data_IF_138680187494
#
_entry.id   IF_138680187494
#
_cell.length_a   1.000
_cell.length_b   1.000
_cell.length_c   1.000
_cell.angle_alpha   90.00
_cell.angle_beta   90.00
_cell.angle_gamma   90.00
#
_symmetry.space_group_name_H-M   'P 1'
#
loop_
_entity.id
_entity.type
_entity.pdbx_description
1 polymer ?
#
# COMPACT_ATOMS: atom_id res chain seq x y z
N UNK A 1 -14.67 7.73 -15.92
CA UNK A 1 -13.70 7.55 -16.63
C UNK A 1 -13.53 5.93 -16.95
N UNK A 2 -14.17 5.55 -18.45
CA UNK A 2 -13.79 4.10 -18.80
C UNK A 2 -12.56 3.28 -18.20
N UNK A 3 -12.34 2.04 -18.48
CA UNK A 3 -10.83 1.42 -17.97
C UNK A 3 -9.99 1.44 -19.09
N UNK A 4 -9.78 1.66 -20.52
CA UNK A 4 -8.93 1.04 -21.31
C UNK A 4 -8.38 2.45 -21.57
N UNK A 5 -9.65 3.42 -21.24
CA UNK A 5 -8.32 4.95 -21.17
C UNK A 5 -7.62 5.54 -20.18
N UNK A 6 -7.70 4.72 -19.13
CA UNK A 6 -6.98 4.90 -18.12
C UNK A 6 -5.83 4.52 -18.06
N UNK A 7 -5.96 2.63 -18.57
CA UNK A 7 -4.52 2.05 -18.81
C UNK A 7 -3.63 2.12 -19.87
N UNK A 8 -4.22 3.66 -21.01
CA UNK A 8 -3.53 4.22 -21.64
C UNK A 8 -2.55 5.15 -21.43
N UNK A 9 -3.44 6.28 -20.74
CA UNK A 9 -2.60 7.33 -19.61
C UNK A 9 -1.65 6.66 -18.55
N UNK A 10 -2.22 5.94 -17.66
CA UNK A 10 -1.14 5.68 -16.48
C UNK A 10 0.07 4.94 -17.33
N UNK A 11 -0.35 3.87 -18.19
CA UNK A 11 1.10 3.37 -19.20
C UNK A 11 1.61 4.63 -19.48
N UNK A 12 1.54 5.55 -20.08
CA UNK A 12 2.15 6.53 -20.53
C UNK A 12 3.22 7.63 -19.47
N UNK A 13 2.12 7.64 -18.56
CA UNK A 13 2.58 8.55 -17.62
C UNK A 13 3.79 7.01 -16.18
N UNK A 14 3.55 6.31 -16.46
CA UNK A 14 4.90 5.57 -16.04
C UNK A 14 5.80 5.34 -16.78
N UNK A 15 5.54 5.20 -17.97
CA UNK A 15 7.06 5.04 -19.26
C UNK A 15 7.94 6.35 -18.62
N UNK A 16 6.67 6.96 -18.52
CA UNK A 16 7.57 9.40 -18.40
C UNK A 16 8.32 9.04 -17.29
N UNK A 17 7.59 8.60 -16.06
CA UNK A 17 8.37 8.94 -14.77
C UNK A 17 9.74 7.48 -14.63
N UNK A 18 9.90 6.28 -15.06
CA UNK A 18 10.52 6.07 -15.39
C UNK A 18 11.91 5.96 -16.44
N UNK A 19 11.69 6.81 -17.17
CA UNK A 19 12.21 7.37 -18.21
C UNK A 19 13.43 8.46 -17.85
N UNK A 20 12.58 9.45 -16.81
CA UNK A 20 13.14 10.77 -16.07
C UNK A 20 13.73 10.44 -14.94
N UNK A 21 13.53 8.94 -13.96
CA UNK A 21 14.46 9.18 -13.15
C UNK A 21 15.35 7.78 -13.06
N UNK A 22 15.21 7.09 -13.59
CA UNK A 22 16.32 5.76 -14.25
C UNK A 22 15.43 4.18 -13.16
N UNK A 23 14.53 4.68 -12.48
CA UNK A 23 13.97 3.61 -11.60
C UNK A 23 12.65 3.10 -12.50
N UNK A 24 12.65 1.18 -12.13
CA UNK A 24 11.36 1.16 -12.45
C UNK A 24 10.48 1.88 -11.59
N UNK A 25 9.52 1.82 -12.73
CA UNK A 25 8.14 2.36 -12.16
C UNK A 25 7.09 1.19 -12.11
N UNK A 26 5.78 1.52 -11.39
CA UNK A 26 4.54 0.88 -11.20
C UNK A 26 3.02 1.41 -11.17
N UNK A 27 2.39 1.08 -12.05
CA UNK A 27 0.82 1.54 -11.65
C UNK A 27 -0.50 0.74 -11.23
N UNK A 28 -0.82 0.40 -10.19
CA UNK A 28 -1.52 -1.15 -10.45
C UNK A 28 -2.72 -1.29 -11.17
N UNK A 29 -2.78 -1.40 -12.06
CA UNK A 29 -4.14 -1.49 -13.29
C UNK A 29 -5.10 -2.19 -12.40
N UNK A 30 -6.47 -1.78 -12.28
CA UNK A 30 -7.36 -2.57 -11.25
C UNK A 30 -7.95 -3.10 -12.33
N UNK A 31 -7.82 -4.56 -12.31
CA UNK A 31 -8.50 -5.64 -13.28
C UNK A 31 -9.88 -6.21 -12.96
N UNK A 32 -10.34 -5.66 -11.65
CA UNK A 32 -11.70 -5.99 -10.98
C UNK A 32 -12.87 -5.44 -12.09
N UNK A 33 -13.84 -6.80 -12.63
CA UNK A 33 -14.43 -6.67 -13.24
C UNK A 33 -16.00 -7.50 -12.88
N UNK A 34 -17.31 -7.16 -13.34
CA UNK A 34 -18.63 -7.76 -13.08
C UNK A 34 -18.91 -9.32 -13.56
N UNK A 35 -17.68 -9.62 -14.68
CA UNK A 35 -17.46 -10.84 -15.15
C UNK A 35 -16.16 -11.39 -15.16
N UNK A 36 -16.20 -12.93 -15.52
CA UNK A 36 -14.26 -13.47 -15.59
C UNK A 36 -13.62 -12.64 -17.16
N UNK A 37 -14.71 -12.65 -18.12
CA UNK A 37 -14.25 -12.16 -19.33
C UNK A 37 -13.94 -11.14 -19.41
N UNK A 38 -14.47 -10.13 -18.67
CA UNK A 38 -13.97 -8.62 -18.66
C UNK A 38 -12.91 -8.46 -17.97
N UNK A 39 -12.62 -8.95 -16.75
CA UNK A 39 -11.35 -8.92 -16.08
C UNK A 39 -10.35 -9.59 -16.44
N UNK A 40 -10.19 -10.89 -17.28
CA UNK A 40 -8.91 -11.46 -18.23
C UNK A 40 -8.69 -10.28 -19.65
N UNK A 41 -9.62 -9.66 -19.82
CA UNK A 41 -9.81 -8.77 -20.90
C UNK A 41 -8.76 -7.68 -20.49
N UNK A 42 -9.21 -7.16 -19.34
CA UNK A 42 -8.22 -6.02 -18.78
C UNK A 42 -6.76 -6.41 -18.55
N UNK A 43 -6.30 -7.41 -17.81
CA UNK A 43 -5.64 -8.28 -17.54
C UNK A 43 -4.42 -8.18 -19.00
N UNK A 44 -5.16 -9.08 -19.72
CA UNK A 44 -4.37 -9.13 -21.24
C UNK A 44 -3.98 -7.32 -21.90
N UNK A 45 -4.90 -6.66 -21.67
CA UNK A 45 -4.45 -5.18 -22.06
C UNK A 45 -3.17 -4.63 -21.02
N UNK A 46 -3.17 -5.16 -20.00
CA UNK A 46 -2.05 -4.47 -19.05
C UNK A 46 -0.72 -5.34 -19.30
N UNK A 47 -0.87 -6.60 -20.24
CA UNK A 47 0.53 -7.44 -20.28
C UNK A 47 0.75 -6.86 -21.66
N UNK A 48 -0.72 -6.58 -22.59
CA UNK A 48 0.03 -5.88 -23.92
C UNK A 48 0.59 -4.55 -23.88
N UNK A 49 0.79 -3.90 -22.62
CA UNK A 49 0.98 -1.90 -22.26
C UNK A 49 2.33 -2.43 -21.91
N UNK A 50 2.97 -3.83 -21.65
CA UNK A 50 3.98 -4.02 -20.99
C UNK A 50 4.68 -4.10 -19.03
N UNK A 51 3.67 -3.06 -18.60
CA UNK A 51 3.13 -2.85 -17.45
C UNK A 51 3.31 -3.85 -16.76
N UNK A 52 4.56 -3.97 -15.14
CA UNK A 52 5.04 -4.77 -14.53
C UNK A 52 3.27 -5.22 -13.36
N UNK A 53 2.82 -4.44 -13.44
CA UNK A 53 1.77 -4.89 -11.91
C UNK A 53 0.34 -4.83 -12.26
N UNK A 54 -0.56 -5.34 -11.99
CA UNK A 54 -2.18 -5.40 -11.88
C UNK A 54 -2.49 -5.27 -10.30
N UNK A 55 -3.74 -5.34 -10.43
CA UNK A 55 -4.69 -5.32 -8.89
C UNK A 55 -5.82 -6.10 -9.08
N UNK A 56 -6.38 -6.68 -7.91
CA UNK A 56 -7.69 -7.21 -8.00
C UNK A 56 -8.36 -7.33 -6.49
N UNK A 57 -9.78 -7.03 -6.14
CA UNK A 57 -10.50 -6.88 -5.11
C UNK A 57 -10.95 -8.42 -4.99
N UNK A 58 -10.09 -9.02 -4.33
CA UNK A 58 -10.47 -10.55 -3.94
C UNK A 58 -11.66 -11.60 -3.73
N UNK A 59 -11.99 -10.23 -2.40
CA UNK A 59 -13.50 -10.53 -1.60
C UNK A 59 -14.50 -10.54 -2.77
N UNK A 60 -15.04 -9.64 -2.71
CA UNK A 60 -15.84 -8.79 -4.08
C UNK A 60 -15.89 -9.46 -5.24
N UNK A 61 -14.42 -9.87 -5.95
CA UNK A 61 -14.40 -10.06 -6.96
C UNK A 61 -14.96 -11.70 -6.96
N UNK A 62 -14.75 -12.25 -5.83
CA UNK A 62 -14.67 -13.67 -5.37
C UNK A 62 -13.06 -14.61 -5.90
N UNK A 63 -13.42 -15.89 -4.93
CA UNK A 63 -11.95 -16.68 -4.81
C UNK A 63 -11.96 -16.91 -6.44
N UNK A 64 -12.93 -17.91 -7.24
CA UNK A 64 -12.76 -18.27 -8.57
C UNK A 64 -12.35 -17.68 -9.15
N UNK A 65 -12.57 -16.09 -9.64
CA UNK A 65 -12.06 -15.03 -9.98
C UNK A 65 -11.00 -14.46 -9.78
N UNK A 66 -10.64 -14.53 -8.68
CA UNK A 66 -9.07 -14.48 -8.10
C UNK A 66 -8.21 -15.36 -8.12
N UNK A 67 -8.48 -16.60 -8.14
CA UNK A 67 -7.63 -17.65 -8.46
C UNK A 67 -7.07 -17.67 -9.76
N UNK A 68 -8.40 -17.62 -10.91
CA UNK A 68 -8.05 -17.48 -12.13
C UNK A 68 -6.87 -16.64 -12.36
N UNK A 69 -7.27 -14.93 -12.26
CA UNK A 69 -6.25 -13.90 -12.19
C UNK A 69 -4.74 -14.34 -11.84
N UNK A 70 -4.24 -15.04 -10.68
CA UNK A 70 -3.39 -15.62 -9.88
C UNK A 70 -2.79 -16.29 -11.26
N UNK A 71 -3.25 -17.49 -11.58
CA UNK A 71 -2.80 -18.28 -12.63
C UNK A 71 -2.20 -17.28 -14.36
N UNK A 72 -2.90 -16.64 -14.10
CA UNK A 72 -2.58 -15.76 -15.62
C UNK A 72 -1.68 -15.07 -15.54
N UNK A 73 -1.66 -14.13 -14.13
CA UNK A 73 -0.15 -13.35 -13.73
C UNK A 73 0.69 -14.10 -13.98
N UNK A 74 1.05 -15.50 -13.22
CA UNK A 74 2.06 -16.08 -12.86
C UNK A 74 2.65 -16.55 -14.71
N UNK A 75 1.82 -16.96 -15.57
CA UNK A 75 2.07 -17.30 -16.89
C UNK A 75 2.30 -16.48 -17.99
N UNK A 76 2.26 -14.90 -17.47
CA UNK A 76 2.35 -13.93 -18.06
C UNK A 76 3.22 -13.13 -17.68
N UNK A 77 3.88 -13.10 -16.51
CA UNK A 77 4.93 -12.24 -15.35
C UNK A 77 4.30 -10.66 -15.37
N UNK A 78 3.09 -10.89 -14.80
CA UNK A 78 2.24 -9.42 -13.88
C UNK A 78 2.58 -10.10 -12.83
N UNK A 79 3.03 -9.18 -11.79
CA UNK A 79 2.98 -8.71 -10.27
C UNK A 79 1.17 -9.09 -10.00
N UNK A 80 0.44 -9.10 -9.02
CA UNK A 80 -0.60 -9.29 -8.86
C UNK A 80 -1.09 -8.64 -7.10
N UNK A 81 -1.42 -7.29 -6.93
CA UNK A 81 -1.82 -6.76 -5.95
C UNK A 81 -3.16 -6.98 -5.92
N UNK A 82 -3.40 -7.48 -4.56
CA UNK A 82 -4.04 -7.82 -3.26
C UNK A 82 -4.82 -6.71 -2.60
N UNK A 83 -6.31 -6.05 -3.14
CA UNK A 83 -7.23 -5.41 -2.24
C UNK A 83 -8.10 -6.28 -1.63
N UNK A 84 -8.39 -5.74 -0.33
CA UNK A 84 -9.37 -6.49 0.45
C UNK A 84 -10.57 -5.78 0.84
N UNK A 85 -11.05 -5.34 -0.17
CA UNK A 85 -12.58 -4.78 -0.18
C UNK A 85 -13.25 -5.66 0.63
N UNK A 86 -14.42 -4.86 1.19
CA UNK A 86 -15.26 -5.65 2.15
C UNK A 86 -14.96 -6.55 3.48
N UNK A 87 -13.41 -7.09 3.52
CA UNK A 87 -13.05 -7.64 4.73
C UNK A 87 -13.70 -6.98 6.38
N UNK A 88 -14.18 -6.12 6.07
CA UNK A 88 -14.82 -5.53 7.90
C UNK A 88 -16.00 -5.58 7.92
N UNK A 89 -16.54 -6.31 6.73
CA UNK A 89 -18.17 -6.82 7.24
C UNK A 89 -17.48 -8.17 7.67
N UNK A 90 -17.19 -9.18 7.49
CA UNK A 90 -16.62 -10.61 8.08
C UNK A 90 -15.69 -10.19 9.27
N UNK A 91 -14.80 -8.97 9.33
CA UNK A 91 -13.69 -9.14 10.30
C UNK A 91 -13.84 -8.30 11.18
N UNK A 92 -14.22 -7.64 11.23
CA UNK A 92 -14.20 -6.63 12.64
C UNK A 92 -15.24 -6.54 14.24
N UNK A 93 -15.77 -7.71 14.20
CA UNK A 93 -16.51 -7.81 15.19
C UNK A 93 -15.75 -9.36 16.23
N UNK A 94 -15.25 -9.10 17.29
CA UNK A 94 -14.69 -10.28 18.07
C UNK A 94 -15.49 -11.31 18.40
N UNK A 95 -16.84 -11.21 18.35
CA UNK A 95 -17.72 -12.17 18.75
C UNK A 95 -18.75 -12.92 17.43
N UNK A 96 -18.37 -12.30 16.44
CA UNK A 96 -18.99 -12.94 15.44
C UNK A 96 -18.18 -12.86 14.00
N UNK A 97 -18.21 -13.59 13.20
CA UNK A 97 -17.50 -13.43 11.68
C UNK A 97 -16.12 -14.45 11.26
N UNK A 98 -14.92 -13.73 10.31
CA UNK A 98 -14.34 -14.27 10.66
C UNK A 98 -12.68 -13.38 10.59
N UNK A 99 -12.00 -13.81 11.75
CA UNK A 99 -11.11 -13.21 11.36
C UNK A 99 -10.27 -12.64 10.33
N UNK A 100 -9.31 -11.55 10.21
CA UNK A 100 -8.67 -11.63 8.87
C UNK A 100 -7.11 -12.46 8.51
N UNK A 101 -6.81 -12.88 10.08
CA UNK A 101 -6.17 -13.96 9.41
C UNK A 101 -6.24 -15.66 8.53
N UNK A 102 -7.56 -15.85 9.06
CA UNK A 102 -7.71 -16.57 7.96
C UNK A 102 -8.08 -16.18 6.51
N UNK A 103 -8.42 -15.17 6.52
CA UNK A 103 -8.65 -14.68 4.92
C UNK A 103 -7.87 -14.43 4.60
N UNK A 104 -5.97 -14.00 4.83
CA UNK A 104 -4.98 -13.61 4.40
C UNK A 104 -4.44 -14.97 4.72
N UNK A 105 -4.65 -15.82 5.24
CA UNK A 105 -3.77 -17.53 4.86
C UNK A 105 -5.02 -18.17 3.30
N UNK A 106 -6.58 -17.64 3.10
CA UNK A 106 -6.73 -18.19 2.07
C UNK A 106 -6.41 -17.50 0.84
N UNK A 107 -5.88 -16.26 1.14
CA UNK A 107 -5.62 -15.38 -0.02
C UNK A 107 -4.20 -16.06 -0.36
N UNK A 108 -3.44 -16.47 0.46
CA UNK A 108 -2.09 -17.02 0.29
C UNK A 108 -1.66 -18.06 -0.51
N UNK A 109 -3.02 -19.11 -0.36
CA UNK A 109 -3.42 -19.95 -1.35
C UNK A 109 -3.95 -19.95 -2.28
N UNK A 110 -4.58 -19.01 -2.82
CA UNK A 110 -5.29 -18.36 -3.97
C UNK A 110 -4.76 -17.99 -4.66
N UNK A 111 -3.54 -17.13 -4.39
CA UNK A 111 -2.21 -16.46 -5.18
C UNK A 111 -2.72 -14.97 -5.30
N UNK A 112 -1.50 -14.23 -4.83
CA UNK A 112 -1.67 -13.21 -4.58
C UNK A 112 -0.32 -12.45 -4.31
N UNK A 113 0.85 -11.30 -4.68
CA UNK A 113 1.75 -11.06 -4.63
C UNK A 113 2.13 -9.86 -3.32
N UNK A 114 0.87 -9.29 -3.20
CA UNK A 114 0.95 -8.28 -1.82
C UNK A 114 -0.50 -8.45 -1.39
N UNK A 115 -0.69 -8.37 -0.30
CA UNK A 115 -2.24 -7.95 0.35
C UNK A 115 -2.22 -6.47 1.25
N UNK A 116 -3.08 -5.66 1.51
CA UNK A 116 -3.78 -4.64 2.61
C UNK A 116 -3.51 -5.72 4.17
N UNK A 117 -2.35 -5.04 4.63
CA UNK A 117 -2.72 -5.92 6.25
C UNK A 117 -3.81 -5.11 7.09
N UNK A 118 -3.45 -3.63 7.23
CA UNK A 118 -3.40 -2.93 7.83
C UNK A 118 -2.71 -1.29 8.46
N UNK A 119 -2.01 -0.91 9.40
CA UNK A 119 -1.50 0.64 9.29
C UNK A 119 -1.15 0.72 11.03
N UNK A 120 -2.06 0.00 11.61
CA UNK A 120 -1.73 0.08 13.31
C UNK A 120 -2.34 1.48 13.53
N UNK A 121 -1.52 2.54 13.01
CA UNK A 121 -1.89 3.82 13.26
C UNK A 121 -2.31 4.81 12.50
N UNK A 122 -3.13 4.10 11.50
CA UNK A 122 -3.93 4.98 10.28
C UNK A 122 -5.15 5.23 10.87
N UNK A 123 -5.82 5.89 9.73
CA UNK A 123 -7.00 5.57 10.25
C UNK A 123 -8.32 4.48 10.01
N UNK A 124 -7.80 3.14 9.88
CA UNK A 124 -8.39 1.73 10.02
C UNK A 124 -7.72 1.23 10.73
N UNK A 125 -8.50 0.54 11.76
CA UNK A 125 -8.36 -0.33 12.85
C UNK A 125 -8.06 -1.33 12.30
N UNK A 126 -6.46 -1.72 13.62
CA UNK A 126 -5.53 -2.45 12.84
C UNK A 126 -4.97 -2.67 14.96
N UNK A 127 -5.05 -3.98 15.70
CA UNK A 127 -4.27 -4.20 17.14
C UNK A 127 -3.32 -4.57 16.50
N UNK A 128 -2.12 -4.24 17.14
CA UNK A 128 -0.65 -4.35 16.88
C UNK A 128 -0.20 -5.59 16.55
N UNK A 129 -0.56 -6.78 17.99
CA UNK A 129 -0.24 -8.54 17.94
C UNK A 129 -0.77 -8.77 17.30
N UNK A 130 -2.12 -8.79 16.60
CA UNK A 130 -3.05 -9.42 15.60
C UNK A 130 -2.34 -9.00 14.07
N UNK A 131 -1.79 -7.79 13.84
CA UNK A 131 -1.53 -6.99 12.39
C UNK A 131 -0.07 -8.11 11.79
N UNK A 132 0.43 -8.19 12.52
CA UNK A 132 1.74 -9.31 12.20
C UNK A 132 1.86 -10.53 11.01
N UNK A 133 2.13 -10.72 10.03
CA UNK A 133 2.43 -12.12 9.55
C UNK A 133 2.47 -12.53 8.02
N UNK A 134 1.80 -11.07 6.77
CA UNK A 134 2.13 -11.72 5.44
C UNK A 134 2.82 -10.32 4.82
N UNK A 135 3.35 -10.51 3.65
CA UNK A 135 3.85 -9.16 2.95
C UNK A 135 3.09 -8.22 2.64
N UNK A 136 2.75 -7.28 3.53
CA UNK A 136 2.05 -6.39 4.24
C UNK A 136 2.50 -5.18 3.27
N UNK A 137 0.66 -4.62 2.68
CA UNK A 137 0.38 -3.58 2.05
C UNK A 137 0.24 -2.11 3.85
N UNK A 138 0.69 -1.71 3.68
CA UNK A 138 0.23 -0.38 4.93
C UNK A 138 -0.36 0.77 4.19
N UNK A 139 -1.90 0.65 4.28
CA UNK A 139 -2.28 1.69 3.62
C UNK A 139 -3.89 2.64 4.26
N UNK A 140 -3.94 3.69 4.40
CA UNK A 140 -5.16 4.05 4.89
C UNK A 140 -4.40 5.30 6.02
N UNK A 141 -4.34 6.51 5.69
CA UNK A 141 -4.56 7.41 6.77
C UNK A 141 -3.22 7.65 7.61
N UNK A 142 -2.12 7.00 6.79
CA UNK A 142 -0.85 7.48 6.93
C UNK A 142 0.09 8.81 6.11
N UNK A 143 1.09 9.42 6.72
CA UNK A 143 1.83 10.10 6.46
C UNK A 143 3.47 10.32 7.05
N UNK A 144 3.80 11.11 7.08
CA UNK A 144 5.36 11.50 7.01
C UNK A 144 5.85 10.77 8.62
N UNK A 145 5.20 11.61 9.79
CA UNK A 145 5.26 11.46 11.05
C UNK A 145 4.76 9.54 11.21
N UNK A 146 4.18 9.29 10.60
CA UNK A 146 4.54 7.36 11.16
C UNK A 146 4.95 6.87 10.77
N UNK A 147 6.10 7.15 9.55
CA UNK A 147 7.07 6.59 9.08
C UNK A 147 8.05 5.58 9.91
N UNK A 148 8.72 6.37 11.04
CA UNK A 148 9.65 5.31 12.07
C UNK A 148 8.62 4.30 12.52
N UNK A 149 7.00 4.59 12.86
CA UNK A 149 6.11 3.53 13.12
C UNK A 149 5.68 2.44 12.18
N UNK A 150 6.05 3.03 10.77
CA UNK A 150 5.97 1.60 9.91
C UNK A 150 6.83 1.27 9.76
N UNK A 151 8.21 1.70 9.59
CA UNK A 151 9.23 0.34 9.25
C UNK A 151 9.71 -0.15 10.60
N UNK A 152 9.61 0.26 11.89
CA UNK A 152 9.41 -0.89 13.19
C UNK A 152 8.71 -1.89 13.15
N UNK A 153 6.97 -1.84 12.62
CA UNK A 153 6.20 -2.43 12.26
C UNK A 153 5.93 -3.59 11.15
N UNK A 154 6.71 -3.19 10.47
CA UNK A 154 6.76 -4.20 9.21
C UNK A 154 7.97 -4.52 8.27
N UNK A 155 8.70 -3.53 8.82
CA UNK A 155 10.03 -4.06 8.17
C UNK A 155 10.38 -3.82 6.63
N UNK A 156 11.18 -4.33 5.80
CA UNK A 156 11.74 -3.84 4.83
C UNK A 156 10.92 -4.92 3.47
N UNK A 157 10.22 -5.56 4.09
CA UNK A 157 9.47 -6.39 3.15
C UNK A 157 8.15 -5.95 3.29
N UNK A 158 7.74 -4.76 2.74
CA UNK A 158 6.88 -4.13 3.33
C UNK A 158 6.32 -2.86 2.25
N UNK A 159 4.98 -2.71 1.60
CA UNK A 159 4.73 -1.73 0.58
C UNK A 159 3.66 -0.71 1.16
N UNK A 160 4.81 0.80 2.04
CA UNK A 160 3.72 1.59 2.66
C UNK A 160 2.97 3.19 1.66
N UNK A 161 1.58 2.78 1.65
CA UNK A 161 0.99 3.22 0.50
C UNK A 161 0.70 4.96 1.23
N UNK A 162 0.94 6.22 0.67
CA UNK A 162 0.51 7.37 1.05
C UNK A 162 -0.51 7.92 0.26
N UNK A 163 -1.24 7.73 -0.03
CA UNK A 163 -2.62 8.60 -0.96
C UNK A 163 -2.81 10.09 -0.01
N UNK A 164 -3.31 10.38 0.60
CA UNK A 164 -4.28 11.22 0.91
C UNK A 164 -2.69 12.10 1.49
N UNK A 165 -1.69 11.39 1.95
CA UNK A 165 -0.19 11.53 2.10
C UNK A 165 0.84 12.27 1.63
N UNK A 166 0.07 11.98 -0.12
CA UNK A 166 1.24 12.48 -1.31
C UNK A 166 0.06 13.78 -2.04
N UNK A 167 -0.66 13.32 -2.20
CA UNK A 167 -1.70 14.06 -3.19
C UNK A 167 -2.59 15.43 -2.13
N UNK A 168 -2.23 15.27 -1.36
CA UNK A 168 -2.52 16.12 0.15
C UNK A 168 -1.16 17.48 0.47
N UNK A 169 -0.14 16.80 -0.03
CA UNK A 169 1.19 17.67 -0.55
C UNK A 169 1.00 19.16 -0.53
N UNK A 170 1.19 20.60 0.35
CA UNK A 170 0.59 21.67 -0.10
C UNK A 170 1.55 22.41 -1.16
N UNK A 171 2.53 21.60 -1.88
CA UNK A 171 3.41 21.59 -3.07
C UNK A 171 3.32 21.10 -4.34
N UNK A 172 1.67 19.81 -4.05
CA UNK A 172 1.32 18.60 -5.34
C UNK A 172 2.29 17.68 -5.32
N UNK A 173 1.75 16.62 -6.12
CA UNK A 173 1.92 15.18 -6.23
C UNK A 173 3.71 15.08 -6.03
N UNK A 174 4.00 15.41 -6.40
CA UNK A 174 6.18 15.47 -7.10
C UNK A 174 7.05 15.72 -5.44
N UNK A 175 6.39 17.00 -4.97
CA UNK A 175 7.06 17.16 -3.44
C UNK A 175 6.62 16.09 -2.72
N UNK A 176 5.13 15.95 -2.57
CA UNK A 176 4.67 14.94 -1.74
C UNK A 176 5.32 13.63 -1.69
N UNK A 177 5.67 12.85 -3.05
CA UNK A 177 6.63 11.31 -3.44
C UNK A 177 7.67 11.62 -2.37
N UNK A 178 8.49 12.95 -2.81
CA UNK A 178 9.73 13.41 -2.09
C UNK A 178 9.68 13.06 -0.79
N UNK A 179 8.67 13.96 0.04
CA UNK A 179 8.68 13.94 1.47
C UNK A 179 8.60 12.64 1.65
N UNK A 180 7.73 11.72 1.29
CA UNK A 180 7.77 10.22 1.48
C UNK A 180 8.86 9.45 1.78
N UNK A 181 9.55 9.58 0.02
CA UNK A 181 10.75 9.45 0.14
C UNK A 181 11.80 9.16 0.75
N UNK A 182 11.91 10.61 1.64
CA UNK A 182 13.17 10.96 2.42
C UNK A 182 12.91 10.75 3.38
N UNK A 183 11.49 10.70 4.31
CA UNK A 183 10.86 10.11 5.31
C UNK A 183 11.83 8.66 5.66
N UNK A 184 11.59 7.58 4.39
CA UNK A 184 11.66 6.31 4.63
C UNK A 184 13.29 6.20 4.60
N UNK A 185 13.97 6.80 4.16
CA UNK A 185 15.47 6.51 3.82
C UNK A 185 15.74 6.99 4.90
N UNK A 186 15.77 8.18 5.87
CA UNK A 186 16.15 8.75 6.86
C UNK A 186 15.83 7.83 7.80
N UNK A 187 14.53 7.11 7.88
CA UNK A 187 14.34 6.33 8.95
C UNK A 187 15.28 5.13 8.59
N UNK A 188 15.00 4.48 7.65
CA UNK A 188 15.84 3.29 7.13
C UNK A 188 17.43 2.78 7.89
N UNK A 189 17.91 4.31 7.38
CA UNK A 189 19.39 4.38 7.43
C UNK A 189 19.50 4.65 8.86
N UNK A 190 18.93 5.17 10.08
CA UNK A 190 18.81 5.66 11.29
C UNK A 190 18.64 4.14 12.21
N UNK A 191 17.91 3.43 11.58
CA UNK A 191 17.86 1.78 12.16
C UNK A 191 19.03 0.99 12.09
N UNK A 192 19.79 1.33 10.83
CA UNK A 192 20.74 0.30 10.19
C UNK A 192 21.38 0.88 10.66
N UNK A 193 21.96 2.14 11.28
CA UNK A 193 23.38 3.07 11.88
C UNK A 193 22.50 2.44 13.92
N UNK A 194 21.69 1.89 14.02
CA UNK A 194 20.99 1.00 15.57
C UNK A 194 20.56 2.05 16.31
N UNK A 195 19.65 3.10 15.81
CA UNK A 195 19.06 3.90 16.18
C UNK A 195 17.48 3.57 16.67
N UNK A 196 16.99 3.69 17.71
CA UNK A 196 15.71 2.70 18.12
C UNK A 196 14.53 3.87 17.48
N UNK A 197 13.82 3.30 16.36
CA UNK A 197 12.96 3.65 16.20
C UNK A 197 11.28 4.32 17.09
N UNK A 198 11.59 3.59 17.92
CA UNK A 198 10.34 3.93 18.62
C UNK A 198 10.62 5.06 19.85
N UNK A 199 11.77 5.37 19.97
CA UNK A 199 12.19 6.19 20.66
C UNK A 199 12.65 7.48 20.19
N UNK A 200 12.98 7.22 19.27
CA UNK A 200 14.14 8.27 18.32
C UNK A 200 13.26 8.77 17.33
N UNK A 201 12.40 8.08 16.51
CA UNK A 201 11.79 8.20 15.53
C UNK A 201 10.90 9.74 15.12
N UNK A 202 10.51 10.32 15.57
CA UNK A 202 10.04 11.89 15.57
C UNK A 202 11.75 12.97 15.50
N UNK A 203 12.81 12.29 16.16
CA UNK A 203 13.85 13.23 16.28
C UNK A 203 14.80 12.80 14.61
N UNK A 204 14.58 11.99 14.45
CA UNK A 204 14.89 11.41 12.83
C UNK A 204 14.29 12.03 11.92
N UNK A 205 13.14 12.35 12.42
CA UNK A 205 12.22 13.06 10.84
C UNK A 205 12.42 14.41 11.28
N UNK A 206 12.85 14.67 11.88
CA UNK A 206 13.02 16.25 12.35
C UNK A 206 14.17 16.93 11.70
N UNK A 207 14.78 16.08 12.06
CA UNK A 207 16.87 15.62 11.41
C UNK A 207 16.97 15.64 9.66
N UNK A 208 15.72 14.86 9.61
CA UNK A 208 15.98 15.12 8.00
C UNK A 208 14.97 16.26 7.26
N UNK A 209 14.30 16.98 7.81
CA UNK A 209 13.47 18.28 7.59
C UNK A 209 14.56 19.25 7.42
N UNK A 210 15.77 19.20 7.81
CA UNK A 210 16.20 20.31 8.26
C UNK A 210 17.05 20.34 6.91
N UNK A 211 16.93 19.43 5.78
CA UNK A 211 17.35 19.64 4.50
C UNK A 211 16.41 18.91 3.54
N UNK A 212 15.19 18.45 3.76
CA UNK A 212 14.90 18.42 2.82
C UNK A 212 13.26 19.87 3.44
N UNK A 213 13.50 20.66 2.54
CA UNK A 213 12.14 21.41 2.50
C UNK A 213 11.00 20.83 2.25
N UNK A 214 10.31 19.67 1.32
CA UNK A 214 9.69 18.78 1.28
C UNK A 214 9.26 18.08 2.37
N UNK A 215 10.08 17.64 2.88
CA UNK A 215 9.49 16.71 4.07
C UNK A 215 9.00 17.58 4.98
N UNK A 216 9.76 18.97 5.58
CA UNK A 216 9.47 20.12 6.34
C UNK A 216 7.92 20.48 6.36
N UNK A 217 7.87 20.48 5.02
CA UNK A 217 6.39 21.49 4.37
C UNK A 217 5.52 20.14 5.17
N UNK A 218 5.41 18.94 4.16
CA UNK A 218 4.71 17.50 5.13
C UNK A 218 4.16 17.19 6.52
N UNK A 219 5.64 17.65 6.85
CA UNK A 219 5.69 17.78 8.48
C UNK A 219 4.70 18.63 9.24
N UNK A 220 4.99 20.03 8.96
CA UNK A 220 3.63 21.11 9.14
C UNK A 220 2.42 20.48 8.97
N UNK A 221 1.89 20.30 8.01
CA UNK A 221 0.87 19.86 7.50
C UNK A 221 -0.12 18.63 8.69
N UNK A 222 0.48 17.65 8.81
CA UNK A 222 0.32 16.50 9.76
C UNK A 222 0.90 16.66 11.13
N UNK A 223 1.27 17.41 11.63
CA UNK A 223 1.99 17.28 13.23
C UNK A 223 1.25 16.67 14.33
N UNK A 224 -0.45 17.07 13.58
CA UNK A 224 -1.02 17.19 14.98
C UNK A 224 -2.45 15.84 14.69
N UNK A 225 -2.07 15.52 13.25
CA UNK A 225 -3.14 14.37 12.87
C UNK A 225 -2.65 12.96 13.44
N UNK A 226 -3.79 12.28 14.18
CA UNK A 226 -3.55 10.98 15.14
C UNK A 226 -4.24 10.25 14.74
N UNK A 227 -4.80 9.22 14.76
CA UNK A 227 -5.59 8.48 14.90
C UNK A 227 -5.72 7.20 16.26
N UNK A 228 -6.18 7.54 16.98
CA UNK A 228 -6.54 7.07 18.56
C UNK A 228 -7.74 6.24 19.07
N UNK A 229 -8.53 5.34 18.73
CA UNK A 229 -9.23 5.20 19.14
C UNK A 229 -9.21 3.68 19.59
N UNK A 230 -10.27 2.76 20.60
CA UNK A 230 -10.10 2.03 21.12
C UNK A 230 -10.62 0.59 19.76
N UNK A 231 -9.64 -0.48 19.68
CA UNK A 231 -9.41 -1.32 18.75
C UNK A 231 -10.69 -2.30 19.16
N UNK A 232 -11.82 -2.55 18.39
CA UNK A 232 -13.07 -3.30 18.49
C UNK A 232 -12.46 -4.93 18.50
N UNK A 233 -11.62 -5.52 17.48
CA UNK A 233 -10.34 -6.67 17.76
C UNK A 233 -9.28 -6.63 18.30
N UNK A 234 -10.11 -7.27 19.66
CA UNK A 234 -8.67 -7.87 20.46
C UNK A 234 -8.32 -8.90 21.13
N UNK A 235 -7.19 -9.31 21.45
CA UNK A 235 -6.94 -10.76 21.74
C UNK A 235 -7.67 -11.32 22.98
#
# INVERSE_FOLDING_TARGET
MRWRDRFLFCAEALYKAQAETGEIKGHYLNATAGTCEEMIKRAVCARELGVPIVMHDYLTGGFTANTSLAHYCRDNGLLLHIHRAMHAVIDRQKNHGMHFRVLAKALRLSGGDHIHAGTVVGKLEGEREITLGVLPVASGGIHVWHMPALIEIFGDDSVLQFGGGTLGHPWGNAPGAVANRVALEACVQARNEGRDLAREGNQIIREASKWSPELAAACEVWKEIKFEFPAMDTL
#
